data_IF_128215298177
#
_entry.id   IF_128215298177
#
_cell.length_a   1.000
_cell.length_b   1.000
_cell.length_c   1.000
_cell.angle_alpha   90.00
_cell.angle_beta   90.00
_cell.angle_gamma   90.00
#
_symmetry.space_group_name_H-M   'P 1'
#
loop_
_entity.id
_entity.type
_entity.pdbx_description
1 polymer ?
#
# COMPACT_ATOMS: atom_id res chain seq x y z
N UNK A 1 -19.81 53.12 -19.24
CA UNK A 1 -19.47 53.68 -17.68
C UNK A 1 -20.67 53.20 -16.92
N UNK A 2 -20.96 52.04 -16.27
CA UNK A 2 -20.14 51.59 -15.43
C UNK A 2 -19.91 50.15 -15.47
N UNK A 3 -18.54 49.87 -15.72
CA UNK A 3 -17.69 48.10 -15.36
C UNK A 3 -18.45 47.29 -14.98
N UNK A 4 -18.85 46.13 -15.20
CA UNK A 4 -18.92 45.04 -14.73
C UNK A 4 -17.57 44.59 -14.74
N UNK A 5 -18.20 44.57 -13.04
CA UNK A 5 -17.09 43.87 -11.97
C UNK A 5 -17.98 43.15 -11.08
N UNK A 6 -17.93 41.85 -11.34
CA UNK A 6 -18.34 40.68 -10.25
C UNK A 6 -17.96 39.21 -10.74
N UNK A 7 -16.42 39.34 -10.83
CA UNK A 7 -15.71 38.17 -9.68
C UNK A 7 -15.84 37.13 -9.97
N UNK A 8 -15.53 36.19 -11.56
CA UNK A 8 -15.72 34.70 -11.55
C UNK A 8 -15.07 34.34 -9.75
N UNK A 9 -15.24 33.94 -9.41
CA UNK A 9 -14.87 33.33 -8.02
C UNK A 9 -14.67 32.09 -8.13
N UNK A 10 -12.95 32.02 -9.03
CA UNK A 10 -12.85 30.57 -8.72
C UNK A 10 -12.37 30.05 -7.18
N UNK A 11 -13.44 29.14 -7.12
CA UNK A 11 -13.29 28.57 -5.38
C UNK A 11 -12.32 27.24 -6.22
N UNK A 12 -11.38 27.73 -6.18
CA UNK A 12 -10.17 26.53 -6.24
C UNK A 12 -10.06 26.11 -4.95
N UNK A 13 -10.77 25.09 -4.53
CA UNK A 13 -11.06 24.05 -4.03
C UNK A 13 -9.82 22.79 -3.67
N UNK A 14 -8.50 23.61 -3.47
CA UNK A 14 -7.35 22.59 -3.18
C UNK A 14 -8.27 21.72 -1.84
N UNK A 15 -8.81 20.80 -2.88
CA UNK A 15 -8.44 19.16 -2.03
C UNK A 15 -7.38 18.67 -1.87
N UNK A 16 -6.67 19.27 -0.72
CA UNK A 16 -5.38 19.07 -0.20
C UNK A 16 -5.78 16.95 0.16
N UNK A 17 -6.10 16.45 -0.64
CA UNK A 17 -6.36 15.19 -0.50
C UNK A 17 -5.34 14.63 0.76
N UNK A 18 -5.66 14.14 1.95
CA UNK A 18 -4.57 14.23 2.95
C UNK A 18 -4.43 12.51 2.83
N UNK A 19 -3.44 12.34 1.76
CA UNK A 19 -3.46 10.94 1.83
C UNK A 19 -2.46 9.87 2.87
N UNK A 20 -3.69 8.93 2.72
CA UNK A 20 -3.29 7.06 4.09
C UNK A 20 -1.73 6.76 4.03
N UNK A 21 -1.25 7.80 4.89
CA UNK A 21 -0.35 7.77 5.09
C UNK A 21 -0.52 5.94 6.59
N UNK A 22 0.78 4.98 6.01
CA UNK A 22 0.72 4.12 7.30
C UNK A 22 1.41 4.95 8.70
N UNK A 23 0.62 4.56 9.82
CA UNK A 23 1.28 5.01 10.81
C UNK A 23 3.00 4.94 11.20
N UNK A 24 2.81 5.65 12.41
CA UNK A 24 4.79 5.39 12.62
C UNK A 24 4.58 3.89 13.20
N UNK A 25 3.74 3.24 13.39
CA UNK A 25 3.72 2.35 14.31
C UNK A 25 3.80 0.71 13.24
N UNK A 26 2.92 1.17 12.07
CA UNK A 26 2.45 0.47 11.12
C UNK A 26 4.06 0.68 9.86
N UNK A 27 4.64 1.77 9.73
CA UNK A 27 5.45 1.89 9.02
C UNK A 27 6.98 0.93 10.08
N UNK A 28 6.87 1.14 10.86
CA UNK A 28 7.89 0.40 12.16
C UNK A 28 8.28 -0.91 11.61
N UNK A 29 6.50 -1.42 11.76
CA UNK A 29 6.93 -2.98 11.67
C UNK A 29 7.26 -3.26 10.37
N UNK A 30 6.46 -2.64 9.44
CA UNK A 30 6.99 -3.11 7.74
C UNK A 30 8.36 -2.79 7.41
N UNK A 31 9.20 -1.56 8.09
CA UNK A 31 10.73 -1.66 8.21
C UNK A 31 11.18 -2.55 8.94
N UNK A 32 10.40 -3.33 10.06
CA UNK A 32 11.35 -4.20 11.18
C UNK A 32 11.72 -5.73 10.20
N UNK A 33 9.96 -5.72 9.76
CA UNK A 33 9.88 -7.65 8.91
C UNK A 33 10.97 -7.07 7.35
N UNK A 34 10.71 -6.29 6.83
CA UNK A 34 11.50 -5.65 5.78
C UNK A 34 13.21 -6.24 5.58
N UNK A 35 13.79 -5.52 6.51
CA UNK A 35 14.86 -5.75 7.18
C UNK A 35 15.46 -7.20 7.57
N UNK A 36 14.11 -8.09 8.47
CA UNK A 36 14.48 -9.38 8.52
C UNK A 36 14.46 -10.50 7.62
N UNK A 37 13.81 -10.33 6.35
CA UNK A 37 13.40 -10.70 5.19
C UNK A 37 14.48 -10.77 4.21
N UNK A 38 14.74 -9.17 3.72
CA UNK A 38 16.36 -9.10 3.42
C UNK A 38 17.82 -10.08 3.70
N UNK A 39 17.79 -9.84 5.19
CA UNK A 39 18.88 -10.89 5.69
C UNK A 39 18.33 -12.23 5.10
N UNK A 40 17.25 -12.74 5.55
CA UNK A 40 16.48 -14.20 5.35
C UNK A 40 16.97 -14.51 4.38
N UNK A 41 16.57 -13.73 3.56
CA UNK A 41 16.89 -14.10 1.92
C UNK A 41 18.52 -13.79 0.92
N UNK A 42 18.96 -13.04 1.80
CA UNK A 42 20.57 -12.59 1.45
C UNK A 42 20.56 -11.30 0.62
N UNK A 43 19.41 -10.44 0.49
CA UNK A 43 19.34 -9.14 -0.89
C UNK A 43 20.42 -8.34 0.07
N UNK A 44 21.36 -8.02 -0.08
CA UNK A 44 22.11 -7.04 0.31
C UNK A 44 21.64 -5.53 -0.12
N UNK A 45 20.96 -5.14 -1.40
CA UNK A 45 20.71 -3.78 -2.16
C UNK A 45 19.37 -3.27 -1.36
N UNK A 46 19.04 -3.64 -0.40
CA UNK A 46 17.02 -4.43 -0.21
C UNK A 46 16.86 -2.47 -0.02
N UNK A 47 17.75 -1.88 0.54
CA UNK A 47 17.45 -0.37 0.80
C UNK A 47 16.92 0.47 -0.27
N UNK A 48 17.54 0.45 -1.37
CA UNK A 48 16.78 0.97 -3.05
C UNK A 48 15.36 0.86 -3.11
N UNK A 49 15.05 -0.16 -2.13
CA UNK A 49 13.10 -0.25 -2.48
C UNK A 49 12.62 0.49 -1.00
N UNK A 50 13.57 0.53 -0.06
CA UNK A 50 12.69 0.95 1.25
C UNK A 50 11.63 2.03 1.29
N UNK A 51 11.87 3.24 0.54
CA UNK A 51 11.79 4.80 -0.01
C UNK A 51 10.25 4.17 -0.23
N UNK A 52 10.60 3.59 -2.01
CA UNK A 52 9.50 3.33 -3.14
C UNK A 52 8.97 1.91 -2.66
N UNK A 53 8.74 1.13 -1.63
CA UNK A 53 7.78 0.61 -1.22
C UNK A 53 6.92 0.81 -0.32
N UNK A 54 7.32 1.74 0.64
CA UNK A 54 6.25 2.33 1.85
C UNK A 54 5.26 3.33 0.94
N UNK A 55 5.82 4.03 -0.21
CA UNK A 55 5.24 5.34 -0.71
C UNK A 55 4.14 4.19 -1.23
N UNK A 56 3.90 3.14 -2.24
CA UNK A 56 3.23 2.59 -3.25
C UNK A 56 4.22 2.98 -4.80
N UNK A 57 5.34 3.96 -4.69
CA UNK A 57 6.09 4.61 -5.87
C UNK A 57 6.78 3.35 -6.92
N UNK A 58 7.29 1.98 -5.80
CA UNK A 58 7.77 0.94 -6.34
C UNK A 58 7.09 0.04 -8.15
N UNK A 59 7.33 0.62 -8.52
CA UNK A 59 6.92 0.35 -10.00
C UNK A 59 7.75 -0.63 -10.74
N UNK A 60 8.99 -0.93 -10.43
CA UNK A 60 9.66 -2.37 -10.87
C UNK A 60 9.16 -3.85 -10.32
N UNK A 61 9.02 -4.72 -10.55
CA UNK A 61 8.96 -6.10 -9.68
C UNK A 61 10.44 -6.84 -10.27
N UNK A 62 11.46 -6.39 -9.76
CA UNK A 62 12.57 -7.39 -10.07
C UNK A 62 12.25 -8.03 -9.04
N UNK A 63 13.19 -9.44 -9.27
CA UNK A 63 12.97 -10.74 -8.09
C UNK A 63 13.78 -10.42 -7.12
N UNK A 64 14.16 -9.57 -6.67
CA UNK A 64 14.64 -9.36 -5.41
C UNK A 64 13.42 -8.98 -4.73
N UNK A 65 13.04 -7.72 -5.30
CA UNK A 65 11.67 -7.30 -4.38
C UNK A 65 9.88 -7.78 -4.62
N UNK A 66 10.38 -8.97 -5.62
CA UNK A 66 9.15 -9.69 -5.65
C UNK A 66 9.01 -10.78 -4.01
N UNK A 67 10.53 -11.42 -3.90
CA UNK A 67 10.37 -12.21 -2.96
C UNK A 67 10.68 -11.29 -1.63
N UNK A 68 11.09 -10.43 -1.39
CA UNK A 68 11.10 -9.24 0.27
C UNK A 68 9.36 -8.93 -0.18
N UNK A 69 9.07 -8.74 -0.77
CA UNK A 69 7.80 -8.23 -0.48
C UNK A 69 6.54 -9.68 -0.06
N UNK A 70 6.73 -10.51 -1.11
CA UNK A 70 6.44 -11.61 -0.41
C UNK A 70 6.56 -12.05 1.09
N UNK A 71 7.95 -12.09 1.60
CA UNK A 71 8.39 -12.50 2.76
C UNK A 71 7.81 -11.58 3.66
N UNK A 72 7.74 -10.30 3.42
CA UNK A 72 7.15 -9.27 4.17
C UNK A 72 5.51 -9.49 4.46
N UNK A 73 4.82 -9.55 3.55
CA UNK A 73 3.25 -10.11 3.50
C UNK A 73 3.07 -11.26 4.12
N UNK A 74 3.75 -12.34 4.10
CA UNK A 74 3.29 -13.29 5.07
C UNK A 74 4.16 -12.78 6.39
N UNK A 75 4.90 -12.34 7.37
CA UNK A 75 5.64 -11.97 8.18
C UNK A 75 4.01 -10.90 8.90
N UNK A 76 3.82 -10.22 8.20
CA UNK A 76 2.62 -9.43 8.78
C UNK A 76 1.10 -10.31 8.24
N UNK A 77 1.09 -11.40 8.02
CA UNK A 77 -0.11 -12.39 7.98
C UNK A 77 -1.22 -11.67 7.01
N UNK A 78 -0.53 -11.46 5.83
CA UNK A 78 -1.66 -10.82 5.29
C UNK A 78 -1.96 -11.94 3.97
N UNK A 79 -0.81 -13.40 3.98
CA UNK A 79 -0.90 -14.03 2.83
C UNK A 79 -0.17 -15.28 3.71
N UNK A 80 -0.67 -16.47 4.01
CA UNK A 80 -0.77 -17.80 5.13
C UNK A 80 0.52 -18.39 3.57
N UNK A 81 1.05 -19.80 4.24
CA UNK A 81 1.61 -20.40 3.58
C UNK A 81 0.86 -21.05 2.29
N UNK A 82 -0.24 -21.05 2.00
CA UNK A 82 -0.90 -21.35 1.20
C UNK A 82 -1.33 -20.25 0.06
N UNK A 83 -0.87 -19.36 0.06
CA UNK A 83 -0.95 -18.33 -0.97
C UNK A 83 -2.63 -18.01 -0.47
N UNK A 84 -3.00 -17.87 0.70
CA UNK A 84 -4.47 -17.59 1.00
C UNK A 84 -4.66 -16.33 1.96
N UNK A 85 -5.43 -14.97 1.24
CA UNK A 85 -5.28 -13.67 1.88
C UNK A 85 -5.85 -13.79 2.67
N UNK A 86 -5.26 -13.08 3.87
CA UNK A 86 -6.29 -12.82 5.39
C UNK A 86 -7.04 -11.47 5.57
N UNK A 87 -8.09 -11.74 5.16
CA UNK A 87 -8.79 -9.95 5.18
C UNK A 87 -9.03 -9.31 6.37
N UNK A 88 -9.04 -10.32 7.55
CA UNK A 88 -9.18 -9.41 9.33
C UNK A 88 -7.88 -8.69 8.99
N UNK A 89 -6.81 -9.94 9.45
CA UNK A 89 -5.30 -9.36 9.53
C UNK A 89 -4.92 -7.87 8.67
N UNK A 90 -5.39 -7.95 7.46
CA UNK A 90 -5.04 -6.53 6.45
C UNK A 90 -5.83 -5.63 7.33
N UNK A 91 -7.16 -5.86 7.32
CA UNK A 91 -7.80 -5.08 8.00
C UNK A 91 -8.06 -4.54 8.75
N UNK A 92 -7.57 -5.01 10.39
CA UNK A 92 -6.86 -4.72 11.29
C UNK A 92 -5.53 -4.06 11.21
N UNK A 93 -5.01 -4.21 10.58
CA UNK A 93 -3.37 -3.90 10.36
C UNK A 93 -3.66 -2.36 9.70
N UNK A 94 -4.04 -2.25 8.76
CA UNK A 94 -4.57 -1.23 8.34
C UNK A 94 -5.78 0.10 9.00
N UNK A 95 -6.35 -0.11 9.96
CA UNK A 95 -7.26 0.52 10.41
C UNK A 95 -6.48 0.75 11.45
N UNK A 96 -5.34 0.18 11.83
CA UNK A 96 -4.62 1.00 13.21
C UNK A 96 -4.21 1.96 13.29
N UNK A 97 -5.03 3.10 14.02
CA UNK A 97 -4.77 4.59 14.15
C UNK A 97 -5.35 5.36 12.80
N UNK A 98 -6.02 4.66 12.34
CA UNK A 98 -6.90 5.77 10.48
C UNK A 98 -8.64 4.99 11.17
N UNK A 99 -9.19 6.55 10.89
CA UNK A 99 -11.02 6.68 10.52
C UNK A 99 -11.22 6.58 8.93
N UNK A 100 -12.57 6.52 9.02
CA UNK A 100 -13.15 6.46 7.66
C UNK A 100 -12.67 5.43 6.77
N UNK A 101 -12.54 4.21 7.11
CA UNK A 101 -11.84 2.76 6.08
C UNK A 101 -13.25 1.80 5.80
N UNK A 102 -14.68 2.73 5.46
CA UNK A 102 -15.58 1.87 5.41
C UNK A 102 -15.99 1.32 3.97
N UNK A 103 -14.94 2.00 2.91
CA UNK A 103 -15.18 0.93 2.10
C UNK A 103 -13.92 0.28 1.38
N UNK A 104 -12.44 0.06 2.65
CA UNK A 104 -11.45 -0.89 2.60
C UNK A 104 -12.08 -2.20 2.40
N UNK A 105 -12.95 -2.74 3.07
CA UNK A 105 -12.70 -4.19 2.81
C UNK A 105 -13.48 -4.48 1.18
N UNK A 106 -14.37 -3.10 0.32
CA UNK A 106 -14.84 -3.70 -0.83
C UNK A 106 -13.26 -3.35 -2.03
N UNK A 107 -12.75 -2.48 -1.57
CA UNK A 107 -11.44 -2.59 -2.20
C UNK A 107 -10.43 -3.14 -2.12
N UNK A 108 -10.61 -4.04 -0.83
CA UNK A 108 -9.27 -5.33 -0.65
C UNK A 108 -9.98 -6.51 -1.41
N UNK A 109 -10.96 -6.59 -1.37
CA UNK A 109 -12.17 -7.94 -2.43
C UNK A 109 -11.48 -8.03 -3.70
N UNK A 110 -11.72 -6.33 -4.48
CA UNK A 110 -11.70 -6.14 -5.47
C UNK A 110 -10.39 -6.46 -5.81
N UNK A 111 -9.28 -6.29 -4.81
CA UNK A 111 -7.51 -6.56 -5.35
C UNK A 111 -7.39 -7.84 -4.91
N UNK A 112 -7.57 -8.58 -4.27
CA UNK A 112 -7.86 -9.94 -4.05
C UNK A 112 -8.18 -10.81 -5.03
N UNK A 113 -9.33 -10.06 -5.64
CA UNK A 113 -10.14 -11.27 -6.43
C UNK A 113 -9.62 -11.32 -8.15
N UNK A 114 -8.42 -10.65 -8.34
CA UNK A 114 -7.67 -10.12 -9.14
C UNK A 114 -6.23 -11.14 -9.73
N UNK A 115 -6.24 -11.58 -8.60
CA UNK A 115 -4.66 -11.96 -8.33
C UNK A 115 -4.46 -13.30 -8.44
N UNK A 116 -3.08 -13.47 -9.93
CA UNK A 116 -2.82 -14.67 -10.42
C UNK A 116 -1.27 -14.69 -10.53
N UNK A 117 -1.22 -16.21 -10.56
CA UNK A 117 0.20 -16.39 -10.84
C UNK A 117 0.87 -17.18 -9.74
N UNK A 118 2.51 -17.04 -8.97
CA UNK A 118 2.85 -17.43 -8.50
C UNK A 118 2.70 -16.66 -7.11
N UNK A 119 3.10 -16.94 -5.58
CA UNK A 119 2.66 -15.90 -4.55
C UNK A 119 3.54 -14.93 -4.55
N UNK A 120 4.98 -14.75 -5.24
CA UNK A 120 5.04 -13.23 -5.12
C UNK A 120 4.50 -12.44 -6.34
N UNK A 121 4.22 -13.10 -7.30
CA UNK A 121 3.42 -12.02 -7.90
C UNK A 121 2.01 -11.83 -7.71
N UNK A 122 1.08 -12.84 -7.00
CA UNK A 122 -0.02 -12.18 -5.80
C UNK A 122 0.23 -11.19 -5.09
N UNK A 123 1.58 -11.06 -4.22
CA UNK A 123 1.74 -10.25 -3.68
C UNK A 123 2.09 -8.63 -4.02
N UNK A 124 2.97 -8.86 -5.00
CA UNK A 124 2.90 -7.52 -5.99
C UNK A 124 1.46 -7.25 -6.68
N UNK A 125 0.91 -7.56 -7.34
CA UNK A 125 -0.41 -7.47 -7.47
C UNK A 125 -1.30 -6.92 -7.08
N UNK A 126 -1.57 -7.64 -5.82
CA UNK A 126 -2.14 -7.14 -4.62
C UNK A 126 -1.64 -5.48 -3.74
N UNK A 127 0.06 -5.45 -3.59
CA UNK A 127 0.49 -4.11 -3.94
C UNK A 127 -0.02 -3.17 -4.57
N UNK A 128 0.10 -3.63 -5.88
CA UNK A 128 -0.20 -2.26 -6.72
C UNK A 128 -1.62 -2.28 -7.08
N UNK A 129 -2.38 -3.20 -6.80
CA UNK A 129 -4.11 -2.75 -6.38
C UNK A 129 -4.07 -1.64 -5.56
N UNK A 130 -3.48 -1.58 -4.38
CA UNK A 130 -4.04 -1.31 -3.18
C UNK A 130 -3.35 0.44 -3.26
N UNK A 131 -1.95 0.36 -3.78
CA UNK A 131 -1.36 1.68 -4.06
C UNK A 131 -2.28 2.52 -5.19
N UNK A 132 -2.70 1.42 -6.35
CA UNK A 132 -3.59 2.23 -7.21
C UNK A 132 -4.98 3.10 -7.06
N UNK A 133 -5.83 2.20 -5.77
CA UNK A 133 -7.03 2.87 -5.62
C UNK A 133 -6.93 4.34 -4.77
N UNK A 134 -7.55 5.18 -5.50
CA UNK A 134 -7.70 6.71 -4.51
C UNK A 134 -8.19 6.84 -3.53
N UNK A 135 -8.59 5.03 -2.81
CA UNK A 135 -9.15 5.47 -1.58
C UNK A 135 -7.94 5.18 -0.29
N UNK A 136 -6.80 4.84 -0.66
CA UNK A 136 -5.43 5.15 0.01
C UNK A 136 -5.16 6.39 -0.61
N UNK A 137 -5.45 6.96 -1.03
CA UNK A 137 -5.23 8.77 -0.83
C UNK A 137 -6.27 9.47 -0.40
N UNK A 138 -6.23 9.07 1.35
CA UNK A 138 -6.91 10.02 2.06
C UNK A 138 -7.05 11.34 1.32
#
# INVERSE_FOLDING_TARGET
MFILKVTVGLFLIATLGCHAKFTKRQEKIILTYFEACASDLGIKEYLKYKASGISGQQTVSDEDFLKLLNCVFHRVEFFDCDGKFSMDNFVEFITDGHNNLEQLPDVVKACVGALKGTPEEQSFQFYRCMFSQDQFKI
#
